data_IF_186592938310
#
_entry.id   IF_186592938310
#
_cell.length_a   1.000
_cell.length_b   1.000
_cell.length_c   1.000
_cell.angle_alpha   90.00
_cell.angle_beta   90.00
_cell.angle_gamma   90.00
#
_symmetry.space_group_name_H-M   'P 1'
#
loop_
_entity.id
_entity.type
_entity.pdbx_description
1 polymer ?
#
# COMPACT_ATOMS: atom_id res chain seq x y z
N UNK A 1 30.52 29.23 -2.34
CA UNK A 1 29.09 28.98 -2.52
C UNK A 1 28.73 27.27 -2.37
N UNK A 2 28.09 27.21 -0.72
CA UNK A 2 28.02 25.97 -0.35
C UNK A 2 26.98 24.90 -1.04
N UNK A 3 26.86 23.60 -1.90
CA UNK A 3 26.41 23.48 -2.64
C UNK A 3 25.25 23.11 -2.08
N UNK A 4 23.93 22.75 -2.30
CA UNK A 4 22.98 22.00 -1.44
C UNK A 4 23.00 20.35 -1.51
N UNK A 5 22.72 20.05 -0.08
CA UNK A 5 23.08 18.65 0.64
C UNK A 5 22.17 17.93 -0.15
N UNK A 6 22.30 16.40 -0.08
CA UNK A 6 21.41 15.43 -0.77
C UNK A 6 20.18 15.69 0.20
N UNK A 7 18.75 15.60 -0.49
CA UNK A 7 17.61 15.27 -0.01
C UNK A 7 17.16 17.10 -0.24
N UNK A 8 17.80 17.86 -0.64
CA UNK A 8 17.26 19.37 -0.80
C UNK A 8 17.73 19.86 -2.16
N UNK A 9 17.29 21.28 -2.95
CA UNK A 9 17.22 21.31 -3.98
C UNK A 9 17.49 22.68 -3.68
N UNK A 10 18.64 23.49 -5.03
CA UNK A 10 18.36 25.36 -4.67
C UNK A 10 19.43 25.73 -5.76
N UNK A 11 19.36 27.08 -6.12
CA UNK A 11 20.75 27.63 -7.10
C UNK A 11 21.82 27.29 -6.22
N UNK A 12 22.46 26.77 -4.74
CA UNK A 12 23.24 26.78 -4.30
C UNK A 12 23.80 28.50 -3.59
N UNK A 13 23.51 28.23 -2.18
CA UNK A 13 23.48 28.88 -1.55
C UNK A 13 22.98 28.94 0.09
N UNK A 14 21.97 29.87 0.97
CA UNK A 14 21.85 29.85 2.31
C UNK A 14 20.49 28.99 2.13
N UNK A 15 19.57 28.97 0.65
CA UNK A 15 18.23 28.95 0.91
C UNK A 15 18.07 27.50 0.23
N UNK A 16 18.36 26.25 0.80
CA UNK A 16 18.60 25.21 0.23
C UNK A 16 16.58 24.79 0.85
N UNK A 17 15.66 24.19 -0.36
CA UNK A 17 14.41 23.68 -0.05
C UNK A 17 14.75 21.93 -0.44
N UNK A 18 13.58 21.47 0.81
CA UNK A 18 13.73 20.32 1.04
C UNK A 18 13.29 19.84 0.03
N UNK A 19 13.31 18.45 -0.16
CA UNK A 19 12.35 17.49 -1.33
C UNK A 19 11.34 16.92 -0.54
N UNK A 20 10.22 17.40 -1.05
CA UNK A 20 9.05 16.71 -0.66
C UNK A 20 8.41 15.44 -0.68
N UNK A 21 7.95 14.60 0.41
CA UNK A 21 7.26 13.39 0.28
C UNK A 21 7.05 12.43 -1.06
N UNK A 22 7.60 11.89 -1.29
CA UNK A 22 7.45 11.27 -3.02
C UNK A 22 8.37 12.13 -4.07
N UNK A 23 9.45 12.87 -3.22
CA UNK A 23 10.57 13.13 -4.28
C UNK A 23 11.96 13.17 -3.95
N UNK A 24 13.56 13.06 -4.42
CA UNK A 24 14.60 12.67 -3.99
C UNK A 24 15.35 13.85 -4.73
N UNK A 25 16.70 13.52 -4.29
CA UNK A 25 18.08 14.29 -4.62
C UNK A 25 18.92 13.56 -4.39
N UNK A 26 19.89 13.53 -4.98
CA UNK A 26 21.04 12.09 -4.67
C UNK A 26 22.17 12.95 -4.72
N UNK A 27 22.20 14.30 -5.63
CA UNK A 27 23.43 15.00 -5.99
C UNK A 27 23.57 16.36 -5.01
N UNK A 28 24.42 16.59 -4.99
CA UNK A 28 24.87 18.02 -4.22
C UNK A 28 24.78 18.91 -5.27
N UNK A 29 23.97 20.05 -4.77
CA UNK A 29 23.66 21.45 -5.52
C UNK A 29 22.52 21.01 -6.82
N UNK A 30 21.91 19.82 -6.43
CA UNK A 30 20.29 19.85 -7.21
C UNK A 30 19.76 21.62 -6.98
N UNK A 31 19.02 21.28 -8.71
CA UNK A 31 18.41 22.60 -8.63
C UNK A 31 16.71 22.25 -8.50
N UNK A 32 16.78 20.60 -8.49
CA UNK A 32 15.08 20.35 -8.51
C UNK A 32 15.37 19.17 -7.99
N UNK A 33 14.15 18.68 -7.46
CA UNK A 33 14.20 17.25 -7.10
C UNK A 33 13.13 16.24 -8.22
N UNK A 34 13.85 15.22 -7.89
CA UNK A 34 13.15 14.18 -8.72
C UNK A 34 11.88 13.49 -7.98
N UNK A 35 10.85 13.22 -8.93
CA UNK A 35 9.70 12.22 -8.31
C UNK A 35 10.32 10.75 -7.99
N UNK A 36 9.93 10.07 -7.45
CA UNK A 36 9.86 8.74 -7.26
C UNK A 36 9.14 8.30 -7.90
N UNK A 37 9.48 7.01 -8.75
CA UNK A 37 9.01 5.80 -9.89
C UNK A 37 7.60 5.39 -9.18
N UNK A 38 6.95 5.34 -9.45
CA UNK A 38 5.83 4.12 -9.15
C UNK A 38 6.10 3.03 -8.80
N UNK A 39 5.44 2.76 -7.50
CA UNK A 39 5.35 1.44 -6.95
C UNK A 39 6.77 1.20 -5.90
N UNK A 40 7.76 3.42 -5.42
CA UNK A 40 8.32 3.38 -4.50
C UNK A 40 7.34 4.45 -3.51
N UNK A 41 8.31 4.57 -2.76
CA UNK A 41 8.23 6.62 -2.26
C UNK A 41 9.06 6.71 -1.28
N UNK A 42 8.74 7.96 -1.03
CA UNK A 42 9.53 8.27 0.05
C UNK A 42 9.58 9.21 1.06
N UNK A 43 10.30 9.69 2.23
CA UNK A 43 10.10 10.80 2.85
C UNK A 43 11.26 11.85 3.03
N UNK A 44 10.64 12.91 3.80
CA UNK A 44 11.12 14.27 3.57
C UNK A 44 13.07 14.10 3.83
N UNK A 45 14.06 14.55 2.71
CA UNK A 45 15.53 14.44 2.67
C UNK A 45 15.87 13.14 2.59
N UNK A 46 15.41 12.61 1.55
CA UNK A 46 15.89 11.55 1.35
C UNK A 46 16.16 11.46 -0.80
N UNK A 47 17.35 10.89 -0.38
CA UNK A 47 18.32 10.76 -1.83
C UNK A 47 17.87 9.44 -2.64
N UNK A 48 16.68 9.05 -2.44
CA UNK A 48 16.30 7.71 -3.23
C UNK A 48 15.04 7.17 -2.80
N UNK A 49 14.19 6.66 -3.63
CA UNK A 49 13.17 6.11 -3.23
C UNK A 49 13.02 5.19 -2.94
N UNK A 50 12.23 4.67 -1.88
CA UNK A 50 12.23 2.94 -1.08
C UNK A 50 11.25 2.09 -1.82
N UNK A 51 10.87 1.15 -2.14
CA UNK A 51 9.94 0.18 -2.81
C UNK A 51 8.85 0.22 -1.90
N UNK A 52 7.79 -0.15 -2.31
CA UNK A 52 6.30 -0.35 -1.42
C UNK A 52 6.52 -1.40 -0.62
N UNK A 53 6.46 -1.54 0.95
CA UNK A 53 6.18 -2.49 1.29
C UNK A 53 5.17 -3.84 1.15
N UNK A 54 5.06 -4.96 1.39
CA UNK A 54 3.93 -5.73 1.46
C UNK A 54 2.84 -5.67 1.15
N UNK A 55 1.70 -5.77 0.53
CA UNK A 55 0.40 -5.42 0.46
C UNK A 55 0.32 -3.52 0.52
N UNK A 56 0.80 -2.78 0.14
CA UNK A 56 0.93 -1.68 -0.32
C UNK A 56 1.59 -1.69 -2.01
N UNK A 57 0.88 -0.13 -2.36
CA UNK A 57 0.88 0.17 -3.74
C UNK A 57 0.99 1.46 -4.09
N UNK A 58 2.19 2.14 -4.51
CA UNK A 58 2.18 3.46 -5.15
C UNK A 58 2.13 3.77 -6.13
N UNK A 59 0.64 4.75 -7.38
CA UNK A 59 0.92 5.14 -8.64
C UNK A 59 1.64 5.56 -9.21
N UNK A 60 1.83 6.67 -8.12
CA UNK A 60 2.33 8.61 -8.58
C UNK A 60 3.91 8.57 -7.90
N UNK A 61 4.45 7.66 -7.19
CA UNK A 61 5.33 7.48 -5.80
C UNK A 61 5.24 8.19 -4.94
N UNK A 62 4.02 8.76 -4.74
CA UNK A 62 3.96 9.43 -3.59
C UNK A 62 4.25 8.91 -2.34
N UNK A 63 3.39 7.94 -2.23
CA UNK A 63 3.04 7.21 -1.09
C UNK A 63 2.11 6.09 -1.17
N UNK A 64 3.36 4.80 -0.21
CA UNK A 64 2.71 3.72 -0.27
C UNK A 64 1.22 3.24 0.38
N UNK A 65 0.15 3.56 -0.72
CA UNK A 65 -0.91 3.40 0.16
C UNK A 65 -1.76 1.56 0.42
N UNK A 66 -2.14 1.16 1.19
CA UNK A 66 -2.83 0.22 1.36
C UNK A 66 -3.59 -0.65 0.70
N UNK A 67 -3.03 -1.80 0.05
CA UNK A 67 -4.12 -2.67 -1.04
C UNK A 67 -6.03 -2.42 0.00
N UNK A 68 -6.54 -2.40 -0.70
CA UNK A 68 -8.31 -2.33 -0.76
C UNK A 68 -8.21 -3.61 -0.49
N UNK A 69 -9.72 -3.94 0.35
CA UNK A 69 -9.87 -5.55 0.77
C UNK A 69 -9.93 -6.64 -0.53
N UNK A 70 -9.69 -7.68 -0.13
CA UNK A 70 -9.86 -8.13 -1.56
C UNK A 70 -8.98 -8.16 -2.61
N UNK A 71 -7.49 -7.73 -2.62
CA UNK A 71 -6.60 -7.29 -3.55
C UNK A 71 -5.33 -7.26 -1.82
N UNK A 72 -4.39 -7.65 -2.80
CA UNK A 72 -3.19 -8.14 -1.90
C UNK A 72 -1.40 -7.59 -3.57
N UNK A 73 -0.48 -7.13 -2.77
CA UNK A 73 0.92 -7.24 -3.84
C UNK A 73 1.33 -8.54 -3.06
N UNK A 74 2.23 -9.57 -3.69
CA UNK A 74 2.92 -10.65 -3.76
C UNK A 74 4.03 -10.34 -2.82
N UNK A 75 4.76 -9.48 -2.90
CA UNK A 75 6.07 -9.44 -2.60
C UNK A 75 6.25 -7.68 -2.53
N UNK A 76 6.78 -7.70 -1.38
CA UNK A 76 7.76 -6.22 -0.75
C UNK A 76 8.57 -6.37 -2.18
N UNK A 77 8.84 -5.08 -2.88
CA UNK A 77 9.28 -4.78 -3.99
C UNK A 77 8.90 -3.55 -5.15
N UNK A 78 8.02 -2.23 -4.57
CA UNK A 78 7.19 -1.58 -5.26
C UNK A 78 6.53 -1.83 -6.22
N UNK A 79 5.34 -2.25 -5.65
CA UNK A 79 3.86 -2.87 -6.60
C UNK A 79 3.30 -1.38 -7.08
N UNK A 80 3.18 -1.27 -7.94
CA UNK A 80 2.26 0.21 -8.86
C UNK A 80 1.23 -0.33 -8.49
N UNK A 81 0.06 -1.78 -8.80
CA UNK A 81 -1.04 -2.02 -8.42
C UNK A 81 -1.23 -3.00 -7.53
N UNK A 82 -2.30 -2.76 -6.68
CA UNK A 82 -2.96 -4.81 -6.38
C UNK A 82 -3.14 -5.44 -7.12
N UNK A 83 -3.09 -7.17 -7.12
CA UNK A 83 -3.46 -8.37 -7.44
C UNK A 83 -4.89 -8.50 -6.59
N UNK A 84 -6.15 -8.76 -7.72
CA UNK A 84 -7.07 -9.41 -7.01
C UNK A 84 -6.58 -10.88 -6.79
N UNK A 85 -7.21 -11.09 -5.28
CA UNK A 85 -7.28 -12.56 -5.07
C UNK A 85 -8.22 -13.11 -5.08
N UNK A 86 -7.56 -14.39 -5.61
CA UNK A 86 -8.58 -16.02 -6.20
C UNK A 86 -9.66 -15.90 -5.38
N UNK A 87 -10.57 -15.86 -5.76
CA UNK A 87 -12.01 -16.16 -4.88
C UNK A 87 -12.12 -17.61 -5.08
N UNK A 88 -12.56 -18.32 -4.05
CA UNK A 88 -12.48 -19.69 -4.53
C UNK A 88 -14.24 -19.90 -4.36
N UNK A 89 -14.58 -20.31 -4.92
CA UNK A 89 -16.31 -20.24 -5.06
C UNK A 89 -17.14 -20.52 -4.53
N UNK A 90 -16.51 -21.63 -3.48
CA UNK A 90 -17.28 -22.13 -2.03
C UNK A 90 -17.71 -21.08 -0.95
N UNK A 91 -18.72 -21.03 -0.60
CA UNK A 91 -19.09 -20.15 0.34
C UNK A 91 -19.39 -20.69 1.68
N UNK A 92 -19.22 -21.14 2.62
CA UNK A 92 -19.12 -21.42 3.92
C UNK A 92 -19.85 -20.90 4.79
N UNK A 93 -20.87 -21.75 4.93
CA UNK A 93 -21.95 -20.67 6.08
C UNK A 93 -21.42 -21.10 7.55
N UNK A 94 -21.34 -20.83 8.49
CA UNK A 94 -21.14 -21.09 9.79
C UNK A 94 -22.39 -20.55 10.63
N UNK A 95 -23.05 -21.54 11.14
CA UNK A 95 -24.47 -21.40 12.12
C UNK A 95 -24.44 -21.40 13.44
N UNK A 96 -24.41 -20.22 14.22
CA UNK A 96 -24.21 -20.09 15.25
C UNK A 96 -25.69 -20.24 16.46
N UNK A 97 -25.53 -21.37 17.23
CA UNK A 97 -26.86 -21.31 17.89
C UNK A 97 -26.93 -20.47 18.68
N UNK A 98 -27.76 -20.18 19.11
CA UNK A 98 -28.00 -19.63 21.06
C UNK A 98 -29.32 -19.34 20.86
N UNK A 99 -29.56 -20.39 21.82
CA UNK A 99 -30.51 -21.24 22.54
C UNK A 99 -31.95 -21.81 21.12
N UNK A 100 -33.29 -21.21 20.90
CA UNK A 100 -34.15 -20.79 19.95
C UNK A 100 -33.35 -20.28 18.65
N UNK A 101 -33.05 -19.33 18.54
CA UNK A 101 -32.34 -18.49 17.70
C UNK A 101 -30.59 -18.84 17.12
N UNK A 102 -30.89 -19.24 15.61
CA UNK A 102 -29.60 -19.77 14.70
C UNK A 102 -29.67 -17.92 13.89
N UNK A 103 -28.14 -17.77 13.99
CA UNK A 103 -27.54 -16.79 13.15
C UNK A 103 -26.90 -17.29 12.18
N UNK A 104 -26.51 -16.96 10.93
CA UNK A 104 -26.32 -17.22 9.71
C UNK A 104 -25.38 -16.60 9.42
N UNK A 105 -23.66 -16.54 9.49
CA UNK A 105 -22.48 -15.96 8.70
C UNK A 105 -22.03 -16.66 7.27
N UNK A 106 -22.15 -15.98 5.85
CA UNK A 106 -21.31 -16.58 5.39
C UNK A 106 -19.76 -16.51 5.02
N UNK A 107 -19.07 -16.86 5.01
CA UNK A 107 -17.77 -16.93 4.88
C UNK A 107 -17.20 -17.14 3.76
N UNK A 108 -16.75 -15.96 2.67
CA UNK A 108 -15.84 -16.26 1.09
C UNK A 108 -14.82 -16.19 1.58
N UNK A 109 -13.86 -17.71 1.15
CA UNK A 109 -12.43 -17.93 1.05
C UNK A 109 -11.92 -17.28 0.14
N UNK A 110 -10.74 -16.78 0.47
CA UNK A 110 -9.66 -15.57 -0.87
C UNK A 110 -8.68 -15.88 -0.74
N UNK A 111 -7.79 -16.53 -1.84
CA UNK A 111 -6.44 -16.95 -1.71
C UNK A 111 -5.67 -15.21 -2.09
N UNK A 112 -4.79 -15.57 -1.19
CA UNK A 112 -4.04 -14.26 -1.72
C UNK A 112 -2.72 -14.34 -1.12
N UNK A 113 -1.39 -14.45 -1.61
CA UNK A 113 -0.28 -14.47 -1.57
C UNK A 113 0.10 -15.75 -0.47
N UNK A 114 -0.60 -16.92 -1.31
CA UNK A 114 0.29 -18.03 -0.56
C UNK A 114 -1.11 -18.44 0.92
N UNK A 115 -1.66 -17.44 1.33
CA UNK A 115 -2.29 -17.61 2.51
C UNK A 115 -3.95 -17.42 2.22
N UNK A 116 -4.88 -18.01 2.77
CA UNK A 116 -6.60 -18.05 2.52
C UNK A 116 -6.97 -16.84 3.42
N UNK A 117 -7.64 -15.53 3.00
CA UNK A 117 -8.51 -14.98 3.76
C UNK A 117 -9.64 -15.37 3.81
N UNK A 118 -10.71 -14.95 5.05
CA UNK A 118 -11.96 -14.96 5.06
C UNK A 118 -13.23 -13.27 5.03
N UNK A 119 -13.75 -13.66 3.59
CA UNK A 119 -14.71 -12.43 3.56
C UNK A 119 -15.71 -12.85 4.51
N UNK A 120 -16.23 -12.14 5.63
CA UNK A 120 -17.43 -12.52 6.33
C UNK A 120 -18.21 -11.42 5.65
N UNK A 121 -19.90 -11.92 5.48
CA UNK A 121 -20.86 -11.51 4.97
C UNK A 121 -21.93 -12.08 5.95
N UNK A 122 -22.97 -11.19 6.57
CA UNK A 122 -24.39 -11.67 6.85
C UNK A 122 -24.73 -12.62 6.41
N UNK A 123 -26.00 -13.11 7.20
CA UNK A 123 -27.10 -13.70 6.20
C UNK A 123 -28.16 -13.06 4.84
N UNK A 124 -27.80 -12.03 4.87
CA UNK A 124 -28.32 -11.22 3.53
C UNK A 124 -27.71 -10.65 3.16
N UNK A 125 -25.92 -11.26 2.85
CA UNK A 125 -25.16 -10.53 1.78
C UNK A 125 -24.17 -9.37 2.44
N UNK A 126 -24.87 -8.68 3.17
CA UNK A 126 -23.90 -7.74 3.64
C UNK A 126 -22.29 -7.97 4.17
N UNK A 127 -21.46 -6.68 3.88
CA UNK A 127 -20.17 -7.45 4.22
C UNK A 127 -20.00 -7.03 5.21
N UNK A 128 -19.32 -8.00 6.44
CA UNK A 128 -19.13 -7.62 7.90
C UNK A 128 -17.87 -7.32 7.86
N UNK A 129 -16.85 -7.26 6.87
CA UNK A 129 -15.69 -7.30 7.06
C UNK A 129 -14.62 -8.61 6.27
N UNK A 130 -13.43 -8.37 6.92
CA UNK A 130 -11.84 -9.29 6.49
C UNK A 130 -10.96 -10.21 7.52
N UNK A 131 -10.75 -11.71 7.74
CA UNK A 131 -9.94 -11.80 8.59
C UNK A 131 -9.10 -12.95 7.81
#
# INVERSE_FOLDING_TARGET
>A
MLPCWPGSYGDGGYECKLCMPGSFSNISGAQFCYNCPPGTTNNYMHTDCDPCPKDHYSEDGKACLLCPAGTYTPAAGGAVFCQQCANITEVVTVTVQRNVFAQHINLVPNYCAGQVQFEVFDAVGAALGAV
#
